data_IF_623333526335
#
_entry.id   IF_623333526335
#
_cell.length_a   1.000
_cell.length_b   1.000
_cell.length_c   1.000
_cell.angle_alpha   90.00
_cell.angle_beta   90.00
_cell.angle_gamma   90.00
#
_symmetry.space_group_name_H-M   'P 1'
#
loop_
_entity.id
_entity.type
_entity.pdbx_description
1 polymer ?
#
# COMPACT_ATOMS: atom_id res chain seq x y z
N UNK A 1 7.10 -7.55 -13.85
CA UNK A 1 6.99 -7.65 -12.66
C UNK A 1 7.00 -9.10 -11.79
N UNK A 2 7.52 -9.75 -11.27
CA UNK A 2 7.32 -10.84 -10.21
C UNK A 2 7.18 -10.33 -8.71
N UNK A 3 5.78 -9.89 -8.51
CA UNK A 3 5.10 -9.92 -7.17
C UNK A 3 5.56 -10.37 -5.86
N UNK A 4 5.63 -11.38 -6.41
CA UNK A 4 6.31 -12.50 -4.94
C UNK A 4 7.77 -11.93 -4.23
N UNK A 5 8.47 -11.62 -5.43
CA UNK A 5 9.91 -11.17 -4.96
C UNK A 5 9.64 -10.15 -4.23
N UNK A 6 9.22 -8.50 -4.81
CA UNK A 6 8.55 -7.71 -4.38
C UNK A 6 8.53 -7.65 -3.00
N UNK A 7 7.16 -8.74 -2.56
CA UNK A 7 7.04 -8.90 -1.31
C UNK A 7 8.07 -8.96 0.09
N UNK A 8 8.65 -10.31 -0.47
CA UNK A 8 10.15 -10.92 -0.25
C UNK A 8 11.14 -9.74 0.01
N UNK A 9 11.76 -9.45 -0.75
CA UNK A 9 12.65 -8.22 -0.37
C UNK A 9 12.38 -6.98 0.24
N UNK A 10 10.80 -6.13 0.31
CA UNK A 10 10.87 -5.02 1.41
C UNK A 10 10.34 -5.77 2.53
N UNK A 11 10.21 -7.23 3.15
CA UNK A 11 9.90 -8.10 4.20
C UNK A 11 11.15 -8.12 5.02
N UNK A 12 12.62 -8.57 4.25
CA UNK A 12 13.87 -8.31 4.28
C UNK A 12 14.67 -7.26 4.90
N UNK A 13 13.83 -6.33 4.17
CA UNK A 13 14.81 -5.05 4.44
C UNK A 13 14.39 -3.95 5.53
N UNK A 14 13.06 -4.94 6.24
CA UNK A 14 12.40 -4.15 7.49
C UNK A 14 11.91 -2.55 7.71
N UNK A 15 11.92 -2.05 6.66
CA UNK A 15 11.52 -0.70 6.38
C UNK A 15 10.04 -0.47 6.95
N UNK A 16 9.02 -1.59 6.40
CA UNK A 16 7.52 -1.98 7.27
C UNK A 16 7.80 -3.20 7.78
N UNK A 17 7.10 -3.34 9.33
CA UNK A 17 6.76 -4.11 9.98
C UNK A 17 5.92 -5.03 8.86
N UNK A 18 4.87 -5.48 8.34
CA UNK A 18 4.31 -6.19 7.38
C UNK A 18 4.21 -5.80 5.83
N UNK A 19 4.22 -6.84 5.16
CA UNK A 19 3.94 -6.72 3.83
C UNK A 19 2.46 -7.45 3.49
N UNK A 20 1.75 -7.44 2.98
CA UNK A 20 0.56 -7.54 2.10
C UNK A 20 0.30 -7.92 0.85
N UNK A 21 -0.20 -8.86 0.11
CA UNK A 21 -0.51 -8.56 -1.32
C UNK A 21 -2.34 -9.01 -1.26
N UNK A 22 -3.09 -8.17 -2.31
CA UNK A 22 -4.69 -8.75 -2.59
C UNK A 22 -4.45 -8.41 -4.18
N UNK A 23 -5.11 -9.63 -5.03
CA UNK A 23 -4.76 -9.94 -6.55
C UNK A 23 -5.82 -8.49 -7.10
N UNK A 24 -6.52 -7.98 -6.36
CA UNK A 24 -7.45 -6.80 -7.04
C UNK A 24 -7.74 -6.02 -6.13
N UNK A 25 -7.11 -5.42 -5.29
CA UNK A 25 -7.43 -4.22 -4.15
C UNK A 25 -8.74 -3.52 -4.53
N UNK A 26 -8.75 -3.42 -5.52
CA UNK A 26 -10.13 -2.39 -6.20
C UNK A 26 -11.29 -2.50 -6.45
N UNK A 27 -11.52 -3.84 -6.14
CA UNK A 27 -12.78 -4.54 -5.91
C UNK A 27 -13.40 -5.09 -4.85
N UNK A 28 -14.31 -5.38 -4.48
CA UNK A 28 -15.55 -4.74 -3.66
C UNK A 28 -14.88 -6.13 -2.13
N UNK A 29 -14.16 -7.12 -2.81
CA UNK A 29 -13.32 -7.96 -1.88
C UNK A 29 -11.95 -7.12 -0.88
N UNK A 30 -11.71 -6.07 -1.84
CA UNK A 30 -10.46 -5.54 -1.47
C UNK A 30 -11.03 -4.42 -0.79
N UNK A 31 -12.19 -3.73 -0.86
CA UNK A 31 -12.30 -2.85 0.05
C UNK A 31 -12.62 -3.24 1.26
N UNK A 32 -13.26 -4.46 1.66
CA UNK A 32 -13.55 -4.80 3.00
C UNK A 32 -12.53 -5.46 3.33
N UNK A 33 -11.48 -5.90 2.91
CA UNK A 33 -10.16 -5.97 3.28
C UNK A 33 -8.79 -4.91 3.86
N UNK A 34 -9.24 -4.02 3.13
CA UNK A 34 -8.59 -2.66 3.87
C UNK A 34 -9.74 -2.13 4.87
N UNK A 35 -10.92 -2.49 5.17
CA UNK A 35 -11.68 -1.67 6.06
C UNK A 35 -11.35 -2.62 7.54
N UNK A 36 -11.11 -3.99 7.10
CA UNK A 36 -10.78 -5.08 8.58
C UNK A 36 -9.36 -5.24 8.61
N UNK A 37 -8.32 -4.78 7.56
CA UNK A 37 -7.13 -4.60 8.11
C UNK A 37 -6.85 -2.96 8.78
N UNK A 38 -7.23 -1.77 8.64
CA UNK A 38 -7.46 -0.71 9.20
C UNK A 38 -7.93 -0.58 10.50
N UNK A 39 -9.00 -1.20 10.30
CA UNK A 39 -10.25 -1.79 11.73
C UNK A 39 -8.44 -1.25 13.05
N UNK A 40 -7.75 -2.10 12.67
CA UNK A 40 -6.75 -2.54 14.07
C UNK A 40 -6.10 -0.89 13.87
N UNK A 41 -6.12 -0.41 15.27
CA UNK A 41 -5.69 0.58 15.83
C UNK A 41 -4.40 0.47 16.00
N UNK A 42 -3.75 -0.72 15.72
CA UNK A 42 -2.28 -0.67 15.83
C UNK A 42 -1.43 -0.35 14.63
N UNK A 43 -2.14 0.45 13.61
CA UNK A 43 -1.57 0.69 12.58
C UNK A 43 -1.46 1.94 12.33
N UNK A 44 0.07 2.55 12.19
CA UNK A 44 0.09 4.06 11.68
C UNK A 44 0.17 4.24 10.46
N UNK A 45 0.80 3.63 9.61
CA UNK A 45 0.81 4.46 7.91
C UNK A 45 0.29 2.94 7.27
N UNK A 46 0.06 3.37 6.19
CA UNK A 46 -0.32 2.46 5.21
C UNK A 46 -0.27 2.94 3.83
N UNK A 47 0.89 2.28 2.92
CA UNK A 47 1.23 2.03 1.41
C UNK A 47 1.09 1.05 0.31
N UNK A 48 -0.12 1.38 -0.11
CA UNK A 48 -0.52 0.65 -0.93
C UNK A 48 0.44 1.06 -2.42
N UNK A 49 0.58 0.19 -3.28
CA UNK A 49 1.73 0.27 -4.26
C UNK A 49 0.42 -0.60 -5.38
N UNK A 50 0.07 0.45 -6.47
CA UNK A 50 -0.97 -0.44 -7.09
C UNK A 50 -1.41 0.54 -8.46
N UNK A 51 -2.40 1.20 -8.80
CA UNK A 51 -2.50 2.50 -9.96
C UNK A 51 -1.89 3.57 -9.97
N UNK A 52 -2.90 4.71 -10.11
CA UNK A 52 -2.17 5.54 -10.60
C UNK A 52 -2.49 6.57 -8.96
N UNK A 53 -1.66 7.18 -8.31
CA UNK A 53 -1.89 7.51 -6.60
C UNK A 53 -3.11 8.18 -6.55
N UNK A 54 -3.63 9.22 -7.37
CA UNK A 54 -4.84 10.13 -7.56
C UNK A 54 -5.96 9.27 -7.20
N UNK A 55 -5.90 7.99 -8.16
CA UNK A 55 -7.14 6.74 -8.13
C UNK A 55 -7.22 6.30 -7.25
N UNK A 56 -6.05 6.16 -6.57
CA UNK A 56 -5.71 5.12 -5.17
C UNK A 56 -6.68 5.81 -4.23
N UNK A 57 -6.11 7.08 -3.99
CA UNK A 57 -6.95 7.92 -3.13
C UNK A 57 -8.20 8.11 -3.05
N UNK A 58 -9.28 8.28 -3.99
CA UNK A 58 -10.45 8.14 -4.58
C UNK A 58 -10.69 7.29 -4.49
N UNK A 59 -10.37 5.88 -4.83
CA UNK A 59 -11.12 4.70 -4.64
C UNK A 59 -10.98 4.03 -2.96
N UNK A 60 -9.95 4.13 -2.05
CA UNK A 60 -10.14 3.52 -0.93
C UNK A 60 -10.55 4.16 -0.16
N UNK A 61 -11.13 5.72 -0.23
CA UNK A 61 -11.04 6.63 0.46
C UNK A 61 -12.61 6.67 1.56
N UNK A 62 -13.52 5.58 1.05
CA UNK A 62 -14.76 5.27 2.04
C UNK A 62 -13.87 4.18 2.45
N UNK A 63 -13.09 3.27 2.65
CA UNK A 63 -13.01 2.13 3.37
C UNK A 63 -11.84 2.71 4.37
N UNK A 64 -11.16 3.47 3.70
CA UNK A 64 -9.99 4.17 5.21
C UNK A 64 -10.94 5.08 6.13
N UNK A 65 -11.97 5.67 5.12
CA UNK A 65 -12.65 6.85 6.64
C UNK A 65 -14.06 5.32 7.41
N UNK A 66 -14.32 4.75 6.78
CA UNK A 66 -14.92 3.44 7.42
C UNK A 66 -14.55 2.75 8.93
N UNK A 67 -12.77 2.80 8.09
CA UNK A 67 -12.28 1.72 9.76
C UNK A 67 -11.62 3.27 10.46
N UNK A 68 -11.98 4.35 10.59
CA UNK A 68 -11.53 5.59 10.99
C UNK A 68 -10.43 5.49 11.09
N UNK A 69 -9.63 5.32 9.77
CA UNK A 69 -7.96 5.42 10.15
C UNK A 69 -7.95 6.84 9.13
N UNK A 70 -6.72 7.70 9.44
CA UNK A 70 -6.18 8.52 8.76
C UNK A 70 -5.62 8.72 7.54
N UNK A 71 -6.56 9.43 6.77
CA UNK A 71 -6.12 9.32 5.10
C UNK A 71 -5.08 9.82 5.13
N UNK A 72 -4.57 11.16 5.89
CA UNK A 72 -3.16 11.16 5.67
C UNK A 72 -1.80 10.49 5.81
N UNK A 73 -2.04 9.86 5.99
CA UNK A 73 -1.10 8.62 6.52
C UNK A 73 -1.42 7.18 5.39
N UNK A 74 -1.52 8.11 3.96
CA UNK A 74 -1.99 6.83 2.85
C UNK A 74 -1.72 8.00 1.71
N UNK A 75 -0.29 7.99 0.81
CA UNK A 75 0.63 6.74 0.55
C UNK A 75 -0.07 6.09 -0.34
N UNK A 76 0.21 6.40 -1.51
CA UNK A 76 -0.25 5.65 -2.68
C UNK A 76 1.18 5.90 -3.75
N UNK A 77 1.63 4.58 -4.90
CA UNK A 77 2.42 4.43 -5.77
C UNK A 77 2.06 3.80 -6.58
N UNK A 78 1.95 4.01 -8.13
CA UNK A 78 2.03 3.40 -9.43
C UNK A 78 3.26 2.63 -9.70
N UNK A 79 2.60 1.56 -9.46
CA UNK A 79 3.61 0.09 -10.28
C UNK A 79 3.61 -0.39 -11.29
N UNK A 80 2.36 -0.20 -12.09
CA UNK A 80 1.32 -1.09 -12.91
C UNK A 80 2.62 -1.77 -14.40
N UNK A 81 3.62 -0.60 -14.81
CA UNK A 81 4.43 -0.39 -15.88
C UNK A 81 5.53 -1.14 -15.19
N UNK A 82 5.99 -0.99 -14.29
CA UNK A 82 7.69 -1.45 -13.90
C UNK A 82 8.11 -2.41 -13.73
N UNK A 83 9.33 -2.74 -13.54
CA UNK A 83 9.64 -3.97 -13.57
C UNK A 83 9.85 -4.43 -12.08
N UNK A 84 10.21 -5.58 -11.81
CA UNK A 84 10.33 -6.62 -10.15
C UNK A 84 11.71 -5.01 -9.31
N UNK A 85 12.63 -4.55 -9.96
CA UNK A 85 13.76 -3.80 -9.36
C UNK A 85 12.88 -2.58 -9.03
N UNK A 86 12.44 -1.74 -10.21
CA UNK A 86 11.86 0.06 -10.33
C UNK A 86 10.54 -0.31 -9.39
N UNK A 87 9.92 -1.58 -9.20
CA UNK A 87 8.91 -1.23 -8.06
C UNK A 87 9.39 -1.58 -6.36
N UNK A 88 10.33 -2.45 -6.40
CA UNK A 88 10.75 -2.17 -5.26
C UNK A 88 11.63 -1.16 -4.75
N UNK A 89 12.28 -0.52 -5.63
CA UNK A 89 12.38 1.32 -5.64
C UNK A 89 11.56 1.67 -5.27
N UNK A 90 10.46 2.53 -6.58
CA UNK A 90 9.60 3.07 -5.93
C UNK A 90 9.08 2.87 -4.42
N UNK A 91 8.53 1.75 -4.34
CA UNK A 91 7.93 1.63 -3.03
C UNK A 91 8.81 2.08 -1.93
N UNK A 92 9.99 1.91 -1.81
CA UNK A 92 11.41 2.24 -0.48
C UNK A 92 11.25 3.72 -0.54
N UNK A 93 11.38 4.12 -1.94
CA UNK A 93 11.57 5.90 -2.14
C UNK A 93 10.23 6.52 -1.80
N UNK A 94 9.32 6.25 -1.59
CA UNK A 94 7.44 6.56 -1.01
C UNK A 94 7.36 6.41 0.87
N UNK A 95 8.58 5.47 1.34
CA UNK A 95 8.54 5.64 2.54
C UNK A 95 9.39 6.42 2.92
N UNK A 96 10.75 6.50 2.35
CA UNK A 96 11.72 7.01 2.94
C UNK A 96 11.40 8.41 2.89
N UNK A 97 11.31 9.50 1.90
CA UNK A 97 11.06 10.71 1.44
C UNK A 97 10.05 11.40 2.48
N UNK A 98 9.75 10.70 3.39
CA UNK A 98 9.16 10.70 4.34
C UNK A 98 10.01 11.12 6.03
N UNK A 99 11.11 10.82 5.78
CA UNK A 99 11.89 11.08 6.88
C UNK A 99 13.27 12.13 6.71
N UNK A 100 12.72 13.09 6.06
CA UNK A 100 13.34 14.78 6.16
C UNK A 100 12.37 15.60 6.49
#
# INVERSE_FOLDING_TARGET
MNVFEVLNELRKDKIFDFVALHPQLCADDGDEFLKTLLSNKNIDEIYIAGCDPRMQQKMFKDAIKEAQFDNLKHHAVDIRNMDTTSAIEAIKNLANEKVQ
#
